data_IF_200000471186
#
_entry.id   IF_200000471186
#
_cell.length_a   1.000
_cell.length_b   1.000
_cell.length_c   1.000
_cell.angle_alpha   90.00
_cell.angle_beta   90.00
_cell.angle_gamma   90.00
#
_symmetry.space_group_name_H-M   'P 1'
#
loop_
_entity.id
_entity.type
_entity.pdbx_description
1 polymer ?
#
# COMPACT_ATOMS: atom_id res chain seq x y z
N UNK A 1 -20.08 20.43 -12.59
CA UNK A 1 -19.10 19.82 -13.11
C UNK A 1 -18.27 19.32 -11.83
N UNK A 2 -16.84 18.50 -11.90
CA UNK A 2 -16.13 18.24 -10.79
C UNK A 2 -15.15 19.53 -10.35
N UNK A 3 -15.09 19.46 -8.99
CA UNK A 3 -14.04 20.35 -8.76
C UNK A 3 -12.24 20.11 -8.42
N UNK A 4 -11.98 20.08 -9.60
CA UNK A 4 -10.66 19.40 -10.34
C UNK A 4 -10.04 20.44 -9.52
N UNK A 5 -9.77 21.83 -9.60
CA UNK A 5 -8.62 22.67 -9.18
C UNK A 5 -8.77 22.34 -7.08
N UNK A 6 -9.85 21.77 -6.46
CA UNK A 6 -9.71 21.43 -5.07
C UNK A 6 -8.89 20.52 -4.76
N UNK A 7 -9.01 19.31 -5.58
CA UNK A 7 -8.67 17.94 -6.24
C UNK A 7 -7.03 18.14 -5.84
N UNK A 8 -6.87 19.02 -6.95
CA UNK A 8 -5.17 19.59 -6.94
C UNK A 8 -4.34 19.95 -5.70
N UNK A 9 -5.23 20.74 -4.84
CA UNK A 9 -5.05 21.59 -3.65
C UNK A 9 -4.08 20.78 -2.77
N UNK A 10 -5.13 18.88 -2.90
CA UNK A 10 -5.67 17.93 -2.05
C UNK A 10 -4.30 17.38 -2.23
N UNK A 11 -4.02 16.91 -3.35
CA UNK A 11 -2.83 16.31 -3.94
C UNK A 11 -1.67 16.98 -3.93
N UNK A 12 -1.46 18.26 -3.96
CA UNK A 12 -0.22 19.20 -3.38
C UNK A 12 -0.20 19.26 -1.73
N UNK A 13 -1.29 19.01 -0.89
CA UNK A 13 -1.26 18.87 0.49
C UNK A 13 -0.62 17.68 0.90
N UNK A 14 -1.42 16.57 -0.06
CA UNK A 14 -0.65 15.10 0.42
C UNK A 14 1.01 15.17 0.09
N UNK A 15 1.40 15.58 -1.09
CA UNK A 15 2.75 15.76 -1.33
C UNK A 15 3.79 16.32 -0.60
N UNK A 16 3.12 17.70 0.17
CA UNK A 16 3.84 18.46 0.80
C UNK A 16 4.18 17.80 2.03
N UNK A 17 3.05 17.08 3.05
CA UNK A 17 3.21 16.41 3.84
C UNK A 17 4.01 14.83 3.66
N UNK A 18 4.38 14.00 2.42
CA UNK A 18 4.83 13.19 1.61
C UNK A 18 6.65 13.31 1.88
N UNK A 19 6.37 14.55 1.47
CA UNK A 19 7.99 15.25 1.87
C UNK A 19 8.57 15.39 3.19
N UNK A 20 7.79 15.98 3.91
CA UNK A 20 7.84 15.94 5.52
C UNK A 20 8.15 15.08 6.09
N UNK A 21 7.40 13.37 6.08
CA UNK A 21 7.63 12.44 6.26
C UNK A 21 8.78 11.56 5.93
N UNK A 22 9.33 12.02 4.32
CA UNK A 22 10.69 11.89 4.00
C UNK A 22 11.66 12.62 4.27
N UNK A 23 11.47 13.84 5.03
CA UNK A 23 12.73 14.51 5.68
C UNK A 23 13.07 14.05 6.88
N UNK A 24 11.98 13.24 7.54
CA UNK A 24 12.23 12.88 9.25
C UNK A 24 12.50 11.60 8.93
N UNK A 25 12.29 10.92 8.11
CA UNK A 25 12.67 9.70 8.08
C UNK A 25 14.20 9.28 7.98
N UNK A 26 14.87 8.34 8.89
CA UNK A 26 16.75 8.56 8.36
C UNK A 26 16.37 7.61 6.82
N UNK A 27 17.54 7.55 6.37
CA UNK A 27 18.12 7.01 4.88
C UNK A 27 19.40 6.08 5.20
N UNK A 28 19.05 5.29 4.40
CA UNK A 28 20.53 4.14 4.79
C UNK A 28 21.34 4.93 6.12
N UNK A 29 20.84 4.68 7.45
CA UNK A 29 21.09 4.76 8.65
C UNK A 29 21.46 2.93 8.99
N UNK A 30 22.25 2.70 10.06
CA UNK A 30 22.13 1.95 10.52
C UNK A 30 21.53 2.13 11.89
N UNK A 31 20.66 1.02 12.41
CA UNK A 31 19.97 0.99 13.91
C UNK A 31 19.51 0.19 14.47
N UNK A 32 18.66 0.28 15.70
CA UNK A 32 18.22 -1.00 16.24
C UNK A 32 16.71 -0.60 16.57
N UNK A 33 16.22 -1.74 17.26
CA UNK A 33 14.54 -1.89 17.22
C UNK A 33 14.28 -1.70 18.54
N UNK A 34 13.88 -0.98 19.30
CA UNK A 34 13.63 -0.69 20.70
C UNK A 34 12.72 -1.77 21.29
N UNK A 35 12.02 -2.65 20.02
CA UNK A 35 10.61 -3.33 20.73
C UNK A 35 11.00 -4.75 20.12
N UNK A 36 11.89 -4.82 19.69
CA UNK A 36 12.07 -6.56 19.02
C UNK A 36 13.79 -6.75 19.99
N UNK A 37 13.70 -7.71 20.15
CA UNK A 37 15.20 -8.41 20.42
C UNK A 37 15.99 -9.79 19.90
N UNK A 38 17.11 -9.52 19.74
CA UNK A 38 17.69 -10.69 18.70
C UNK A 38 17.94 -12.23 19.75
N UNK A 39 18.49 -13.12 19.26
CA UNK A 39 18.61 -14.31 20.23
C UNK A 39 19.42 -14.18 21.33
N UNK A 40 20.00 -12.81 21.59
CA UNK A 40 21.05 -12.64 22.95
C UNK A 40 20.17 -11.61 23.94
N UNK A 41 18.96 -11.34 23.60
CA UNK A 41 18.29 -10.95 24.16
C UNK A 41 18.99 -8.96 24.61
N UNK A 42 19.21 -8.69 23.42
CA UNK A 42 19.44 -6.93 22.82
C UNK A 42 18.89 -6.58 21.88
N UNK A 43 18.17 -5.56 22.07
CA UNK A 43 17.57 -4.66 21.01
C UNK A 43 18.40 -5.13 19.73
N UNK A 44 17.04 -5.63 19.00
CA UNK A 44 17.63 -6.14 17.56
C UNK A 44 18.42 -5.07 16.67
N UNK A 45 19.01 -5.54 15.94
CA UNK A 45 20.28 -5.02 14.63
C UNK A 45 19.55 -5.05 13.19
N UNK A 46 19.51 -3.85 12.75
CA UNK A 46 19.05 -3.24 11.31
C UNK A 46 19.76 -2.79 10.70
N UNK A 47 19.80 -2.97 9.39
CA UNK A 47 20.94 -2.53 8.28
C UNK A 47 20.00 -1.11 7.81
N UNK A 48 19.20 -1.07 8.15
CA UNK A 48 18.84 0.30 7.80
C UNK A 48 17.44 0.50 8.58
N UNK A 49 17.12 2.11 9.39
CA UNK A 49 16.14 2.11 10.84
C UNK A 49 15.07 3.47 9.94
N UNK A 50 15.24 3.20 8.83
CA UNK A 50 14.11 4.32 7.97
C UNK A 50 12.64 4.10 7.91
N UNK A 51 12.52 3.92 6.41
CA UNK A 51 11.18 2.81 5.61
C UNK A 51 11.12 2.14 5.81
N UNK A 52 10.88 0.85 5.89
CA UNK A 52 10.99 -0.53 5.90
C UNK A 52 11.39 -0.91 4.16
N UNK A 53 11.99 -1.83 4.41
CA UNK A 53 12.52 -2.36 2.76
C UNK A 53 12.69 -1.72 2.10
N UNK A 54 13.61 -0.33 2.55
CA UNK A 54 13.61 0.98 1.49
C UNK A 54 15.02 0.49 0.82
N UNK A 55 15.95 0.26 1.76
CA UNK A 55 17.38 -0.44 1.12
C UNK A 55 17.04 -1.54 -0.09
N UNK A 56 16.61 -2.30 0.13
CA UNK A 56 16.43 -3.26 -0.68
C UNK A 56 16.03 -2.68 -2.05
N UNK A 57 14.67 -1.91 -2.19
CA UNK A 57 14.30 -1.64 -3.14
C UNK A 57 15.54 -0.31 -3.64
N UNK A 58 16.58 0.02 -2.90
CA UNK A 58 17.56 0.92 -3.16
C UNK A 58 18.40 -0.01 -4.41
N UNK A 59 18.91 -0.90 -3.73
CA UNK A 59 19.72 -1.70 -4.22
C UNK A 59 19.56 -2.55 -5.35
N UNK A 60 17.99 -2.66 -5.44
CA UNK A 60 17.76 -2.99 -7.09
C UNK A 60 17.75 -1.50 -8.18
N UNK A 61 17.89 -0.81 -7.59
CA UNK A 61 17.26 0.50 -8.34
C UNK A 61 18.68 0.67 -8.67
N UNK A 62 19.80 1.01 -8.00
CA UNK A 62 21.23 0.64 -8.02
C UNK A 62 21.76 0.00 -9.20
N UNK A 63 21.71 -1.61 -9.47
CA UNK A 63 21.87 -2.60 -10.21
C UNK A 63 21.26 -2.50 -11.96
N UNK A 64 20.36 -1.17 -11.82
CA UNK A 64 19.16 -1.51 -13.13
C UNK A 64 20.41 -0.59 -13.36
N UNK A 65 20.55 0.77 -12.77
CA UNK A 65 21.01 2.16 -13.18
C UNK A 65 22.16 1.44 -13.64
N UNK A 66 23.29 1.00 -12.98
CA UNK A 66 24.70 0.36 -13.92
C UNK A 66 24.72 -0.70 -14.49
N UNK A 67 23.10 -1.05 -15.46
CA UNK A 67 23.01 -1.88 -16.66
C UNK A 67 23.22 -2.92 -16.04
N UNK A 68 23.48 -3.79 -14.69
CA UNK A 68 23.29 -4.90 -14.44
C UNK A 68 22.32 -5.68 -14.83
N UNK A 69 21.51 -5.45 -15.63
CA UNK A 69 19.95 -6.22 -15.56
C UNK A 69 19.51 -6.72 -14.76
N UNK A 70 18.25 -7.32 -14.48
CA UNK A 70 17.63 -7.88 -13.83
C UNK A 70 17.91 -8.73 -12.78
N UNK A 71 18.13 -8.60 -10.96
CA UNK A 71 18.15 -9.62 -10.09
C UNK A 71 17.85 -10.52 -10.57
N UNK A 72 18.40 -11.67 -9.94
CA UNK A 72 17.89 -13.19 -9.83
C UNK A 72 17.87 -13.09 -8.15
N UNK A 73 16.61 -13.74 -7.94
CA UNK A 73 16.44 -14.04 -6.31
C UNK A 73 16.93 -15.33 -6.08
N UNK A 74 17.92 -15.33 -5.25
CA UNK A 74 18.07 -16.47 -4.58
C UNK A 74 18.16 -16.53 -3.57
N UNK A 75 16.63 -17.38 -2.88
CA UNK A 75 16.84 -17.98 -1.05
C UNK A 75 17.81 -18.70 -0.62
N UNK A 76 18.74 -17.99 0.14
CA UNK A 76 19.39 -18.75 1.19
C UNK A 76 21.20 -17.69 0.88
N UNK A 77 20.92 -16.58 -0.11
CA UNK A 77 22.35 -16.33 -0.51
C UNK A 77 22.69 -15.12 0.43
N UNK A 78 24.36 -15.20 1.17
CA UNK A 78 24.63 -14.81 2.57
C UNK A 78 24.43 -12.92 2.04
N UNK A 79 24.07 -12.24 0.68
CA UNK A 79 23.62 -11.14 0.75
C UNK A 79 21.98 -11.18 0.98
N UNK A 80 20.96 -11.81 1.25
CA UNK A 80 19.60 -12.38 1.03
C UNK A 80 18.86 -11.05 2.02
N UNK A 81 19.57 -10.21 3.09
CA UNK A 81 19.32 -9.37 3.48
C UNK A 81 19.01 -8.14 2.65
N UNK A 82 19.90 -7.56 1.91
CA UNK A 82 20.05 -6.80 1.17
C UNK A 82 19.20 -7.13 -0.16
N UNK A 83 19.17 -8.27 -0.53
CA UNK A 83 18.77 -8.28 -1.92
C UNK A 83 17.10 -8.85 -1.93
N UNK A 84 16.30 -9.65 -0.76
CA UNK A 84 15.27 -10.19 -0.77
C UNK A 84 14.11 -9.48 -1.56
N UNK A 85 14.49 -8.03 -1.80
CA UNK A 85 13.01 -7.81 -2.69
C UNK A 85 12.89 -7.88 -4.51
N UNK A 86 14.48 -8.81 -4.96
CA UNK A 86 14.77 -9.06 -6.28
C UNK A 86 13.95 -9.82 -7.17
N UNK A 87 12.72 -10.73 -6.05
CA UNK A 87 11.59 -11.46 -6.79
C UNK A 87 10.47 -10.30 -7.48
N UNK A 88 10.98 -8.88 -7.17
CA UNK A 88 9.58 -8.43 -7.29
C UNK A 88 9.62 -7.78 -8.74
N UNK A 89 8.44 -7.56 -9.32
CA UNK A 89 8.33 -7.69 -11.08
C UNK A 89 8.78 -6.17 -11.05
N UNK A 90 9.55 -5.60 -12.50
CA UNK A 90 10.82 -4.61 -12.89
C UNK A 90 10.24 -3.08 -13.03
N UNK A 91 8.72 -3.23 -13.20
CA UNK A 91 8.55 -1.22 -14.10
C UNK A 91 8.62 -0.50 -12.53
N UNK A 92 8.24 -0.72 -11.59
CA UNK A 92 9.28 0.57 -10.85
C UNK A 92 10.23 0.57 -10.82
N UNK A 93 11.38 -0.49 -10.43
CA UNK A 93 12.64 -0.11 -10.56
C UNK A 93 13.54 0.63 -11.40
N UNK A 94 12.75 0.32 -13.24
CA UNK A 94 12.71 0.61 -14.35
C UNK A 94 12.60 2.24 -14.35
N UNK A 95 11.19 2.42 -14.09
CA UNK A 95 11.31 4.10 -13.48
C UNK A 95 12.36 4.69 -12.52
N UNK A 96 12.18 3.60 -11.39
CA UNK A 96 13.59 4.45 -10.38
C UNK A 96 14.23 4.58 -10.45
N UNK A 97 15.04 3.64 -11.48
CA UNK A 97 16.48 3.45 -12.33
C UNK A 97 16.51 4.88 -13.52
N UNK A 98 15.94 5.08 -14.24
CA UNK A 98 15.50 6.37 -15.16
C UNK A 98 15.56 7.55 -14.30
N UNK A 99 14.81 7.34 -13.54
CA UNK A 99 14.95 8.41 -12.25
C UNK A 99 15.84 9.12 -12.00
N UNK A 100 17.21 8.27 -11.45
CA UNK A 100 18.47 7.90 -10.42
C UNK A 100 19.53 8.46 -11.39
N UNK A 101 19.30 8.28 -13.02
CA UNK A 101 20.13 9.12 -14.16
C UNK A 101 19.99 10.24 -14.08
N UNK A 102 18.45 11.00 -13.94
CA UNK A 102 18.30 12.23 -13.65
C UNK A 102 18.27 13.29 -12.93
N UNK A 103 17.96 12.79 -11.44
CA UNK A 103 18.62 13.25 -10.09
C UNK A 103 19.52 12.91 -9.71
N UNK A 104 20.76 11.95 -10.02
CA UNK A 104 22.04 11.32 -9.09
C UNK A 104 21.35 10.24 -8.64
N UNK A 105 22.76 9.19 -8.12
CA UNK A 105 22.61 7.92 -7.60
C UNK A 105 22.09 8.39 -5.80
N UNK A 106 21.19 7.16 -5.44
CA UNK A 106 20.46 7.04 -4.64
C UNK A 106 21.45 6.47 -3.21
N UNK A 107 22.80 5.91 -3.67
CA UNK A 107 23.29 5.06 -3.01
C UNK A 107 24.40 5.93 -1.94
N UNK A 108 23.83 6.87 -1.26
CA UNK A 108 24.08 7.95 -0.37
C UNK A 108 23.53 8.27 0.73
N UNK A 109 23.52 8.81 2.03
CA UNK A 109 22.89 9.06 2.94
C UNK A 109 22.05 10.35 2.69
N UNK A 110 22.13 10.78 2.36
CA UNK A 110 22.16 12.54 1.72
C UNK A 110 21.28 12.10 0.73
N UNK A 111 21.18 11.48 -0.11
CA UNK A 111 20.02 11.17 -0.83
C UNK A 111 18.60 11.10 -0.84
N UNK A 112 18.49 10.64 0.39
CA UNK A 112 17.43 10.09 0.96
C UNK A 112 15.59 10.97 0.51
N UNK A 113 15.65 12.12 0.36
CA UNK A 113 14.85 13.05 -0.33
C UNK A 113 14.03 13.06 -1.86
N UNK A 114 15.50 12.86 -2.36
CA UNK A 114 15.64 12.74 -3.70
C UNK A 114 15.05 11.48 -4.26
N UNK A 115 15.86 10.39 -3.21
CA UNK A 115 15.38 9.10 -3.77
C UNK A 115 13.75 9.24 -3.66
N UNK A 116 13.22 9.57 -2.47
CA UNK A 116 12.13 9.53 -2.17
C UNK A 116 10.78 10.21 -3.37
N UNK A 117 10.74 11.52 -3.66
CA UNK A 117 10.31 12.08 -4.50
C UNK A 117 9.68 11.81 -5.49
N UNK A 118 10.13 10.58 -5.82
CA UNK A 118 9.31 9.81 -7.32
C UNK A 118 8.03 9.46 -6.82
N UNK A 119 8.31 8.41 -5.30
CA UNK A 119 6.68 7.99 -4.53
C UNK A 119 5.65 9.43 -3.98
N UNK A 120 6.47 10.12 -4.15
CA UNK A 120 5.58 11.59 -3.43
C UNK A 120 5.03 12.05 -4.89
N UNK A 121 5.40 12.02 -6.02
CA UNK A 121 4.61 12.58 -6.74
C UNK A 121 3.48 11.34 -7.50
N UNK A 122 4.11 9.77 -7.03
CA UNK A 122 3.23 9.25 -7.36
C UNK A 122 1.88 9.12 -6.74
N UNK A 123 1.95 8.94 -5.17
CA UNK A 123 1.17 9.49 -4.10
C UNK A 123 0.17 10.29 -4.59
N UNK A 124 0.84 11.71 -4.89
CA UNK A 124 0.10 12.74 -5.39
C UNK A 124 -1.14 12.15 -6.75
N UNK A 125 -0.99 11.71 -7.67
CA UNK A 125 -1.62 11.17 -8.58
C UNK A 125 -2.20 10.01 -8.10
N UNK A 126 -1.85 9.11 -6.81
CA UNK A 126 -3.12 8.50 -6.47
C UNK A 126 -4.08 9.21 -5.12
N UNK A 127 -4.29 10.12 -5.13
CA UNK A 127 -4.94 11.08 -4.46
C UNK A 127 -5.79 11.76 -5.41
N UNK A 128 -5.49 11.78 -6.88
CA UNK A 128 -5.94 12.41 -7.84
C UNK A 128 -7.03 11.56 -8.16
N UNK A 129 -6.48 10.12 -8.71
CA UNK A 129 -6.74 8.53 -8.70
C UNK A 129 -8.45 8.67 -8.04
N UNK A 130 -8.47 9.14 -6.38
CA UNK A 130 -9.03 8.93 -5.92
C UNK A 130 -10.27 9.37 -5.71
N UNK A 131 -10.08 10.80 -5.79
CA UNK A 131 -10.94 12.05 -6.29
C UNK A 131 -11.83 11.62 -7.23
N UNK A 132 -11.15 11.29 -8.53
CA UNK A 132 -11.93 10.74 -9.78
C UNK A 132 -12.53 9.23 -9.49
N UNK A 133 -12.12 8.19 -9.01
CA UNK A 133 -13.08 7.14 -8.85
C UNK A 133 -14.30 7.50 -7.69
N UNK A 134 -13.83 8.34 -7.05
CA UNK A 134 -15.45 8.50 -5.94
C UNK A 134 -16.10 9.48 -6.47
N UNK A 135 -15.58 10.43 -7.74
CA UNK A 135 -16.17 11.16 -8.68
C UNK A 135 -17.39 10.22 -9.52
N UNK A 136 -16.68 9.46 -10.13
CA UNK A 136 -17.00 8.22 -11.09
C UNK A 136 -18.36 7.20 -10.33
N UNK A 137 -17.69 7.01 -9.00
CA UNK A 137 -18.60 6.06 -8.21
C UNK A 137 -20.24 6.89 -7.63
N UNK A 138 -20.15 8.27 -7.40
CA UNK A 138 -20.82 9.03 -6.44
C UNK A 138 -21.49 10.32 -7.21
N UNK A 139 -20.83 10.61 -7.79
CA UNK A 139 -21.16 12.06 -9.03
C UNK A 139 -21.70 13.52 -7.48
N UNK A 140 -20.62 13.18 -6.70
CA UNK A 140 -20.72 14.20 -5.21
C UNK A 140 -19.69 14.51 -4.92
N UNK A 141 -19.38 15.85 -5.51
CA UNK A 141 -18.18 16.60 -5.36
C UNK A 141 -17.51 16.56 -3.75
N UNK A 142 -18.63 16.62 -2.66
CA UNK A 142 -18.38 16.64 -1.44
C UNK A 142 -17.76 14.84 -0.82
N UNK A 143 -18.47 13.91 -1.73
CA UNK A 143 -18.02 12.83 -1.37
C UNK A 143 -16.68 12.77 -1.96
N UNK A 144 -16.27 12.76 -3.11
CA UNK A 144 -15.07 13.16 -3.91
C UNK A 144 -13.76 13.73 -3.45
N UNK A 145 -14.50 14.95 -3.01
CA UNK A 145 -13.06 15.46 -2.35
C UNK A 145 -12.94 15.09 -0.46
N UNK A 146 -14.01 14.58 -0.17
CA UNK A 146 -13.71 13.84 1.26
C UNK A 146 -12.73 12.48 1.24
N UNK A 147 -13.17 11.77 -0.06
CA UNK A 147 -12.51 10.52 -0.02
C UNK A 147 -10.92 10.65 -0.36
N UNK A 148 -10.80 11.93 -1.24
CA UNK A 148 -9.34 12.70 -1.71
C UNK A 148 -8.88 12.50 -0.39
N UNK A 149 -9.14 13.88 0.59
CA UNK A 149 -8.75 14.51 1.26
C UNK A 149 -8.20 13.29 2.53
N UNK A 150 -9.28 12.24 2.63
CA UNK A 150 -8.98 11.44 3.07
C UNK A 150 -7.71 10.25 3.03
N UNK A 151 -7.58 9.95 1.37
CA UNK A 151 -6.56 9.25 1.24
C UNK A 151 -5.30 10.13 1.43
N UNK A 152 -5.54 11.69 1.62
CA UNK A 152 -4.28 12.52 1.12
C UNK A 152 -3.71 12.90 2.50
N UNK A 153 -4.64 12.66 3.78
CA UNK A 153 -4.18 13.03 5.04
C UNK A 153 -3.72 12.00 5.95
N UNK A 154 -4.09 10.54 5.40
CA UNK A 154 -3.78 9.03 6.22
C UNK A 154 -2.26 8.96 6.46
N UNK A 155 -2.15 9.37 7.65
CA UNK A 155 -0.59 9.28 8.20
C UNK A 155 0.10 7.82 7.44
N UNK A 156 -0.23 6.51 7.53
CA UNK A 156 0.13 6.15 6.86
C UNK A 156 0.23 6.10 4.93
N UNK A 157 -0.68 6.21 4.32
CA UNK A 157 -0.33 6.63 2.74
C UNK A 157 0.43 7.51 2.63
N UNK A 158 0.98 9.00 3.70
CA UNK A 158 2.05 10.00 3.41
C UNK A 158 3.29 9.38 3.80
N UNK A 159 3.20 8.85 4.82
CA UNK A 159 4.97 7.96 5.39
C UNK A 159 5.27 6.69 3.98
N UNK A 160 4.19 5.73 3.47
CA UNK A 160 4.63 5.31 2.30
C UNK A 160 4.83 5.93 0.78
N UNK A 161 3.94 7.00 0.53
CA UNK A 161 4.43 8.20 -0.01
C UNK A 161 6.01 8.40 -0.03
N UNK A 162 6.20 9.00 1.09
CA UNK A 162 7.51 9.35 1.41
C UNK A 162 8.47 7.94 1.58
N UNK A 163 8.33 7.10 1.32
CA UNK A 163 10.10 6.00 0.79
C UNK A 163 9.87 5.52 -0.37
N UNK A 164 11.35 4.82 -0.80
CA UNK A 164 11.00 4.20 -1.84
C UNK A 164 10.89 2.62 -1.64
N UNK A 165 9.64 2.45 -2.99
CA UNK A 165 8.96 1.39 -2.87
C UNK A 165 8.56 0.90 -3.64
N UNK A 166 8.06 0.11 -4.31
CA UNK A 166 6.83 -0.37 -5.57
C UNK A 166 5.60 -0.05 -4.98
N UNK A 167 5.34 -0.01 -3.70
CA UNK A 167 3.73 0.10 -3.08
C UNK A 167 3.33 1.52 -3.39
N UNK A 168 3.75 2.18 -3.83
CA UNK A 168 3.06 3.34 -4.25
C UNK A 168 2.20 3.40 -5.59
N UNK A 169 3.32 3.02 -6.40
CA UNK A 169 3.44 2.69 -7.62
C UNK A 169 1.98 1.81 -8.12
N UNK A 170 1.85 1.02 -7.08
CA UNK A 170 1.12 -0.55 -7.20
C UNK A 170 -0.35 0.17 -6.74
N UNK A 171 -0.68 1.37 -5.45
CA UNK A 171 -1.68 1.79 -5.15
C UNK A 171 -2.39 2.49 -6.09
N UNK A 172 -1.69 3.43 -6.98
CA UNK A 172 -1.53 4.31 -7.86
C UNK A 172 -2.10 3.65 -8.64
N UNK A 173 -1.48 2.80 -9.64
CA UNK A 173 -2.19 1.56 -10.42
C UNK A 173 -3.28 1.27 -10.35
N UNK A 174 -3.73 0.36 -9.28
CA UNK A 174 -4.99 -0.38 -8.67
C UNK A 174 -6.13 0.92 -8.58
N UNK A 175 -5.93 1.76 -8.27
CA UNK A 175 -6.99 3.04 -7.84
C UNK A 175 -7.53 3.75 -9.10
N UNK A 176 -6.10 3.55 -10.54
CA UNK A 176 -6.28 4.22 -11.71
C UNK A 176 -7.04 3.21 -12.33
N UNK A 177 -6.76 2.00 -12.36
CA UNK A 177 -7.63 0.94 -12.99
C UNK A 177 -9.43 0.48 -12.35
N UNK A 178 -9.40 0.79 -11.08
CA UNK A 178 -10.85 1.09 -10.54
C UNK A 178 -11.39 2.39 -10.91
N UNK A 179 -10.98 3.48 -11.17
CA UNK A 179 -11.48 4.63 -12.03
C UNK A 179 -12.46 4.13 -13.08
N UNK A 180 -11.44 3.68 -14.13
CA UNK A 180 -11.43 3.24 -15.10
C UNK A 180 -13.02 2.33 -15.53
N UNK A 181 -12.64 1.55 -14.65
CA UNK A 181 -13.91 0.60 -14.50
C UNK A 181 -15.37 1.43 -13.71
N UNK A 182 -15.07 2.56 -13.03
CA UNK A 182 -16.20 3.01 -12.73
C UNK A 182 -16.40 4.19 -13.45
N UNK A 183 -15.68 4.72 -14.22
CA UNK A 183 -16.30 5.29 -15.48
C UNK A 183 -16.92 4.90 -16.80
N UNK A 184 -16.42 3.61 -17.13
CA UNK A 184 -16.72 2.78 -18.06
C UNK A 184 -18.38 2.17 -17.57
N UNK A 185 -18.29 1.78 -16.26
CA UNK A 185 -20.05 1.44 -15.67
C UNK A 185 -20.87 2.25 -15.93
N UNK A 186 -20.43 3.65 -15.52
CA UNK A 186 -21.43 4.86 -15.36
C UNK A 186 -21.71 5.29 -16.76
N UNK A 187 -20.97 5.51 -17.55
CA UNK A 187 -20.99 5.87 -19.05
C UNK A 187 -21.37 4.79 -20.18
N UNK A 188 -20.21 4.12 -20.63
CA UNK A 188 -20.55 2.96 -21.21
C UNK A 188 -18.82 2.28 -21.65
N UNK A 189 -19.04 1.19 -22.19
CA UNK A 189 -17.19 0.23 -22.37
C UNK A 189 -17.17 0.75 -23.33
N UNK A 190 -15.93 0.54 -24.01
CA UNK A 190 -15.40 1.24 -25.44
C UNK A 190 -14.21 0.54 -25.37
N UNK A 191 -13.70 0.41 -26.30
CA UNK A 191 -12.18 -0.33 -26.69
C UNK A 191 -10.80 0.45 -26.68
N UNK A 192 -10.99 1.67 -26.22
CA UNK A 192 -10.36 2.91 -25.66
C UNK A 192 -9.69 2.77 -24.33
N UNK A 193 -11.27 2.49 -23.72
CA UNK A 193 -10.98 2.59 -22.21
C UNK A 193 -10.45 1.49 -21.81
N UNK A 194 -10.89 0.19 -22.44
CA UNK A 194 -10.42 -1.54 -22.66
C UNK A 194 -9.42 -1.29 -22.63
N UNK A 195 -8.53 -1.01 -23.70
CA UNK A 195 -6.96 -1.26 -24.01
C UNK A 195 -6.38 -0.06 -23.11
N UNK A 196 -6.24 1.16 -22.11
CA UNK A 196 -6.29 1.82 -21.50
C UNK A 196 -6.11 1.30 -20.09
N UNK A 197 -7.42 0.06 -19.67
CA UNK A 197 -7.48 -0.70 -18.46
C UNK A 197 -6.25 -1.35 -18.36
N UNK A 198 -6.12 -2.07 -19.94
CA UNK A 198 -5.51 -3.46 -19.80
C UNK A 198 -4.39 -3.00 -19.58
N UNK A 199 -3.22 -1.90 -20.03
CA UNK A 199 -2.20 -1.29 -19.74
C UNK A 199 -1.92 -1.32 -18.29
N UNK A 200 -3.38 -0.48 -17.54
CA UNK A 200 -2.80 -0.27 -16.16
C UNK A 200 -2.38 -1.64 -15.53
N UNK A 201 -3.90 -2.32 -15.89
CA UNK A 201 -3.45 -3.56 -15.11
C UNK A 201 -2.26 -4.18 -15.26
N UNK A 202 -1.36 -4.06 -16.60
CA UNK A 202 0.12 -4.83 -17.07
C UNK A 202 1.28 -4.22 -16.36
N UNK A 203 0.78 -2.82 -16.39
CA UNK A 203 1.31 -1.98 -15.35
C UNK A 203 1.88 -2.33 -14.16
N UNK A 204 0.39 -2.75 -13.12
CA UNK A 204 0.31 -2.87 -12.01
C UNK A 204 0.96 -4.37 -11.94
N UNK A 205 0.62 -5.35 -12.32
CA UNK A 205 1.50 -6.89 -12.48
C UNK A 205 2.42 -6.28 -12.52
N UNK A 206 3.60 -5.76 -13.92
CA UNK A 206 4.56 -5.65 -13.40
C UNK A 206 5.52 -4.76 -12.16
N UNK A 207 4.73 -4.10 -11.65
CA UNK A 207 4.65 -3.10 -10.34
C UNK A 207 4.85 -4.55 -8.97
N UNK A 208 3.89 -5.10 -9.00
CA UNK A 208 3.82 -6.03 -8.05
C UNK A 208 2.76 -7.20 -8.25
N UNK A 209 3.07 -8.65 -8.04
CA UNK A 209 2.43 -9.78 -8.28
C UNK A 209 1.07 -9.76 -7.86
N UNK A 210 0.89 -9.28 -6.91
CA UNK A 210 -0.55 -8.97 -6.05
C UNK A 210 -1.81 -8.32 -6.76
N UNK A 211 -0.89 -7.55 -7.64
CA UNK A 211 -2.13 -6.88 -8.58
C UNK A 211 -2.92 -7.77 -9.78
N UNK A 212 -2.48 -9.50 -9.34
CA UNK A 212 -3.53 -10.42 -10.55
C UNK A 212 -4.76 -10.02 -9.39
N UNK A 213 -4.83 -9.08 -8.52
CA UNK A 213 -6.39 -9.28 -7.08
C UNK A 213 -7.49 -8.08 -8.24
N UNK A 214 -6.78 -7.18 -9.78
CA UNK A 214 -7.48 -6.72 -10.27
C UNK A 214 -8.33 -7.66 -11.46
N UNK A 215 -7.37 -8.86 -11.97
CA UNK A 215 -8.48 -9.78 -13.01
C UNK A 215 -9.43 -10.53 -12.42
N UNK A 216 -9.92 -10.96 -11.45
CA UNK A 216 -11.34 -11.33 -11.29
C UNK A 216 -12.52 -9.87 -10.99
N UNK A 217 -11.95 -8.60 -10.88
CA UNK A 217 -12.70 -7.67 -10.08
C UNK A 217 -12.90 -6.76 -11.70
N UNK A 218 -12.45 -6.90 -12.67
CA UNK A 218 -12.17 -5.90 -14.17
C UNK A 218 -13.44 -7.46 -14.54
N UNK A 219 -13.21 -8.34 -14.59
CA UNK A 219 -14.09 -9.62 -14.63
C UNK A 219 -15.85 -8.97 -14.53
N UNK A 220 -15.69 -9.13 -12.98
CA UNK A 220 -16.73 -8.92 -12.15
C UNK A 220 -17.46 -7.47 -12.70
N UNK A 221 -16.75 -6.42 -13.16
CA UNK A 221 -16.82 -4.95 -13.31
C UNK A 221 -17.53 -5.46 -15.03
N UNK A 222 -17.49 -5.91 -15.80
CA UNK A 222 -17.77 -6.10 -17.27
C UNK A 222 -18.95 -7.28 -16.91
N UNK A 223 -19.01 -8.08 -16.01
CA UNK A 223 -20.42 -8.84 -16.22
C UNK A 223 -21.52 -8.00 -15.50
N UNK A 224 -20.49 -7.26 -14.74
CA UNK A 224 -22.22 -6.70 -14.57
C UNK A 224 -22.78 -5.20 -15.13
N UNK A 225 -21.92 -4.72 -16.52
CA UNK A 225 -22.10 -4.60 -17.73
C UNK A 225 -23.24 -5.04 -18.98
N UNK A 226 -22.99 -6.69 -18.52
CA UNK A 226 -23.25 -7.67 -19.63
C UNK A 226 -24.95 -7.23 -19.80
N UNK A 227 -25.82 -6.95 -18.96
CA UNK A 227 -27.55 -7.50 -18.92
C UNK A 227 -27.75 -5.91 -20.12
N UNK A 228 -26.53 -4.62 -20.02
CA UNK A 228 -27.26 -3.62 -20.47
C UNK A 228 -26.47 -3.68 -22.17
N UNK A 229 -25.78 -4.30 -22.20
CA UNK A 229 -24.88 -3.95 -24.02
C UNK A 229 -24.96 -4.58 -24.49
N UNK A 230 -25.25 -6.35 -23.83
CA UNK A 230 -24.96 -7.59 -25.24
C UNK A 230 -23.75 -8.47 -25.05
N UNK A 231 -23.52 -9.56 -25.09
CA UNK A 231 -22.34 -10.31 -25.73
C UNK A 231 -21.01 -9.73 -26.33
N UNK A 232 -21.60 -9.47 -27.28
CA UNK A 232 -20.70 -9.56 -28.14
C UNK A 232 -19.87 -8.27 -27.99
N UNK A 233 -20.43 -6.83 -27.67
CA UNK A 233 -19.48 -6.32 -27.53
C UNK A 233 -18.50 -5.85 -26.13
N UNK A 234 -19.41 -6.61 -25.09
CA UNK A 234 -18.21 -6.87 -23.93
C UNK A 234 -16.74 -8.10 -23.66
N UNK A 235 -17.47 -9.23 -24.22
CA UNK A 235 -16.50 -9.85 -24.79
C UNK A 235 -15.10 -9.44 -26.04
N UNK A 236 -15.26 -8.18 -26.67
CA UNK A 236 -14.51 -7.65 -27.37
C UNK A 236 -13.19 -6.85 -26.26
N UNK A 237 -14.55 -5.89 -25.82
CA UNK A 237 -13.40 -5.02 -24.51
C UNK A 237 -12.90 -5.93 -23.59
N UNK A 238 -13.28 -7.10 -23.01
CA UNK A 238 -12.99 -7.93 -22.02
C UNK A 238 -11.50 -8.98 -22.57
N UNK A 239 -11.51 -9.13 -24.59
CA UNK A 239 -10.62 -9.85 -24.73
C UNK A 239 -9.19 -8.53 -25.09
N UNK A 240 -9.82 -7.57 -25.34
CA UNK A 240 -8.53 -6.46 -25.36
C UNK A 240 -7.99 -5.78 -24.50
N UNK A 241 -8.72 -5.82 -23.52
CA UNK A 241 -8.30 -5.42 -21.67
C UNK A 241 -7.42 -6.63 -20.95
N UNK A 242 -7.78 -7.96 -21.24
CA UNK A 242 -7.28 -9.23 -20.80
C UNK A 242 -5.81 -9.33 -21.50
N UNK A 243 -5.94 -9.52 -22.69
CA UNK A 243 -4.68 -10.07 -23.86
C UNK A 243 -3.88 -8.54 -23.89
N UNK A 244 -4.10 -7.22 -23.34
CA UNK A 244 -3.34 -6.16 -23.60
C UNK A 244 -2.69 -6.53 -21.84
N UNK A 245 -3.07 -6.96 -21.18
CA UNK A 245 -2.68 -6.78 -19.69
C UNK A 245 -1.79 -8.66 -19.44
N UNK A 246 -1.67 -9.32 -20.42
CA UNK A 246 -1.59 -10.37 -20.06
C UNK A 246 0.31 -10.67 -20.88
N UNK A 247 0.14 -9.80 -22.52
CA UNK A 247 1.01 -9.53 -23.26
C UNK A 247 2.36 -8.67 -22.66
N UNK A 248 1.73 -8.07 -21.57
CA UNK A 248 3.01 -6.66 -20.59
C UNK A 248 3.31 -7.87 -19.76
N UNK A 249 2.56 -8.70 -19.20
CA UNK A 249 3.50 -9.12 -17.95
C UNK A 249 3.96 -10.46 -18.04
N UNK A 250 3.38 -11.34 -19.80
CA UNK A 250 3.97 -12.28 -20.37
C UNK A 250 5.95 -12.75 -20.23
N UNK A 251 6.39 -11.64 -20.90
CA UNK A 251 7.78 -11.22 -20.63
C UNK A 251 8.78 -11.88 -19.50
N UNK A 252 8.04 -11.49 -18.79
CA UNK A 252 8.51 -11.55 -17.06
C UNK A 252 8.00 -12.54 -16.22
N UNK A 253 7.29 -13.18 -16.72
CA UNK A 253 6.43 -14.76 -15.81
C UNK A 253 7.53 -15.82 -17.53
N UNK A 254 7.53 -15.77 -18.49
CA UNK A 254 8.58 -16.66 -19.06
C UNK A 254 10.16 -16.89 -18.68
N UNK A 255 10.46 -15.43 -17.91
CA UNK A 255 11.59 -15.34 -17.01
C UNK A 255 11.74 -15.98 -16.00
N UNK A 256 10.57 -15.68 -14.99
CA UNK A 256 10.35 -16.56 -13.63
C UNK A 256 10.00 -17.95 -13.79
N UNK A 257 9.36 -18.25 -14.69
CA UNK A 257 9.08 -20.22 -15.01
C UNK A 257 11.00 -20.52 -15.66
N UNK A 258 11.72 -19.80 -16.29
CA UNK A 258 12.59 -20.28 -16.67
C UNK A 258 13.63 -20.05 -15.04
N UNK A 259 13.44 -19.35 -14.31
CA UNK A 259 14.28 -19.32 -13.59
C UNK A 259 14.35 -19.81 -12.09
N UNK A 260 12.45 -19.71 -12.23
CA UNK A 260 11.96 -20.48 -10.52
C UNK A 260 11.42 -21.67 -11.20
N UNK A 261 11.13 -22.24 -12.13
CA UNK A 261 9.92 -23.51 -12.20
C UNK A 261 8.65 -22.50 -12.08
N UNK A 262 8.49 -21.33 -11.68
CA UNK A 262 7.56 -20.77 -11.01
C UNK A 262 7.02 -19.63 -11.74
N UNK A 263 6.10 -19.36 -12.67
CA UNK A 263 6.09 -18.08 -13.46
C UNK A 263 5.71 -16.40 -12.30
N UNK A 264 5.24 -16.80 -11.30
CA UNK A 264 5.31 -15.78 -9.85
C UNK A 264 6.15 -15.61 -8.85
N UNK A 265 7.41 -16.56 -9.06
CA UNK A 265 8.32 -17.17 -7.96
C UNK A 265 7.64 -17.06 -6.54
N UNK A 266 6.59 -17.67 -6.04
CA UNK A 266 5.84 -17.80 -5.21
C UNK A 266 6.68 -18.84 -4.34
N UNK A 267 7.27 -19.74 -4.95
CA UNK A 267 8.37 -20.90 -4.40
C UNK A 267 9.40 -20.31 -3.88
N UNK A 268 10.26 -19.88 -4.87
CA UNK A 268 11.53 -18.73 -4.64
C UNK A 268 11.19 -18.35 -2.91
N UNK A 269 9.77 -17.40 -3.37
CA UNK A 269 9.74 -16.63 -2.10
C UNK A 269 9.56 -17.17 -0.73
N UNK A 270 8.77 -18.27 -1.13
CA UNK A 270 7.91 -19.29 0.47
C UNK A 270 9.33 -19.33 1.14
N UNK A 271 10.48 -19.72 -0.13
CA UNK A 271 11.62 -20.56 0.49
C UNK A 271 12.67 -19.48 1.40
N UNK A 272 12.67 -18.52 0.93
CA UNK A 272 13.24 -17.39 1.59
C UNK A 272 12.31 -16.77 2.82
N UNK A 273 11.25 -16.84 3.06
CA UNK A 273 10.27 -16.23 3.84
C UNK A 273 9.98 -17.05 5.05
N UNK A 274 10.77 -18.28 4.66
CA UNK A 274 10.84 -19.33 6.16
C UNK A 274 11.21 -18.77 7.61
N UNK A 275 12.49 -17.89 7.31
CA UNK A 275 12.57 -17.19 8.70
C UNK A 275 12.11 -16.35 9.01
N UNK A 276 11.07 -15.36 8.21
CA UNK A 276 10.10 -14.50 8.89
C UNK A 276 9.09 -15.34 9.97
N UNK A 277 8.70 -14.62 11.15
CA UNK A 277 7.83 -14.62 11.87
C UNK A 277 6.49 -15.37 11.38
N UNK A 278 6.10 -17.08 12.21
CA UNK A 278 5.14 -17.65 11.52
C UNK A 278 3.95 -17.44 12.16
N UNK A 279 2.56 -17.93 11.54
CA UNK A 279 1.70 -17.56 12.42
C UNK A 279 1.48 -18.79 13.22
N UNK A 280 1.81 -19.93 12.71
CA UNK A 280 1.72 -21.05 13.77
C UNK A 280 2.79 -21.16 14.67
N UNK A 281 3.77 -20.57 14.93
CA UNK A 281 4.31 -20.41 16.18
C UNK A 281 4.16 -19.25 16.77
N UNK A 282 3.62 -18.31 16.52
CA UNK A 282 2.89 -17.39 17.32
C UNK A 282 1.12 -17.84 18.03
N UNK A 283 0.68 -18.19 17.41
CA UNK A 283 -0.46 -18.97 18.18
C UNK A 283 -0.13 -20.59 18.77
N UNK A 284 0.58 -21.17 18.43
CA UNK A 284 1.50 -22.35 19.73
C UNK A 284 1.32 -21.25 20.78
N UNK A 285 2.38 -20.56 20.78
CA UNK A 285 2.50 -19.41 21.70
C UNK A 285 1.57 -19.03 22.73
N UNK A 286 0.40 -18.49 22.13
CA UNK A 286 -0.64 -18.30 22.61
C UNK A 286 -1.43 -18.92 23.40
N UNK A 287 -1.46 -20.43 22.63
CA UNK A 287 -2.54 -21.49 23.22
C UNK A 287 -1.64 -21.74 24.49
N UNK A 288 -0.24 -21.64 24.37
CA UNK A 288 0.46 -22.38 25.45
C UNK A 288 0.35 -22.14 26.69
N UNK A 289 0.08 -20.75 26.55
CA UNK A 289 -0.35 -19.85 27.57
C UNK A 289 -1.43 -19.33 28.25
N UNK A 290 -2.41 -20.45 27.64
CA UNK A 290 -3.98 -20.69 27.99
C UNK A 290 -4.78 -19.67 27.38
N UNK A 291 -4.28 -19.24 25.81
CA UNK A 291 -4.93 -18.15 25.23
C UNK A 291 -5.83 -19.33 24.11
N UNK A 292 -6.72 -18.70 23.71
CA UNK A 292 -7.76 -19.08 22.15
C UNK A 292 -6.90 -18.70 21.26
N UNK A 293 -7.08 -19.70 20.15
CA UNK A 293 -6.92 -19.22 18.38
C UNK A 293 -7.75 -17.76 18.44
N UNK A 294 -8.75 -17.25 18.85
CA UNK A 294 -9.52 -15.64 18.36
C UNK A 294 -8.78 -14.61 19.08
N UNK A 295 -7.88 -15.26 20.28
CA UNK A 295 -6.34 -14.02 20.60
C UNK A 295 -5.52 -13.29 19.34
N UNK A 296 -5.11 -14.69 18.46
CA UNK A 296 -4.22 -13.94 17.65
C UNK A 296 -5.15 -13.15 16.49
N UNK A 297 -6.08 -13.42 16.45
CA UNK A 297 -7.32 -12.48 15.10
C UNK A 297 -7.49 -11.29 16.10
N UNK A 298 -7.88 -11.12 16.79
CA UNK A 298 -8.14 -10.01 17.95
C UNK A 298 -7.03 -9.06 18.48
N UNK A 299 -6.33 -9.44 19.24
CA UNK A 299 -5.43 -9.03 19.72
C UNK A 299 -3.88 -8.65 19.06
N UNK A 300 -3.82 -10.17 18.12
CA UNK A 300 -2.25 -10.06 17.48
C UNK A 300 -2.51 -9.34 15.73
N UNK A 301 -3.48 -10.28 14.77
CA UNK A 301 -4.18 -10.02 13.62
C UNK A 301 -4.51 -8.47 13.24
N UNK A 302 -5.92 -8.45 14.03
CA UNK A 302 -7.05 -7.16 14.17
C UNK A 302 -5.73 -6.03 14.97
N UNK A 303 -5.96 -6.35 15.85
CA UNK A 303 -5.40 -4.48 17.00
C UNK A 303 -4.22 -3.85 15.81
N UNK A 304 -2.63 -4.59 15.71
CA UNK A 304 -1.74 -4.32 15.04
C UNK A 304 -2.36 -3.94 13.02
N UNK A 305 -3.43 -4.73 12.91
CA UNK A 305 -3.79 -3.81 11.19
C UNK A 305 -4.21 -2.77 11.30
N UNK A 306 -5.06 -2.48 12.63
CA UNK A 306 -5.74 -1.48 13.08
C UNK A 306 -5.00 -0.07 13.08
N UNK A 307 -3.82 -0.23 13.93
CA UNK A 307 -2.75 0.23 14.29
C UNK A 307 -1.86 0.87 12.98
N UNK A 308 -1.23 -0.15 12.74
CA UNK A 308 -0.58 0.03 11.27
C UNK A 308 -1.29 1.10 10.04
N UNK A 309 -2.81 0.31 9.92
CA UNK A 309 -3.78 1.41 8.99
C UNK A 309 -3.31 3.00 9.35
N UNK A 310 -3.66 3.45 10.55
CA UNK A 310 -3.46 4.70 10.84
C UNK A 310 -1.99 5.44 11.04
N UNK A 311 -1.15 4.79 11.52
CA UNK A 311 0.33 5.15 11.93
C UNK A 311 1.10 4.41 13.07
N UNK A 312 1.87 3.09 12.16
CA UNK A 312 3.24 2.26 13.00
C UNK A 312 4.21 2.56 12.23
N UNK A 313 5.18 3.34 12.66
CA UNK A 313 6.18 3.95 11.19
C UNK A 313 7.62 2.95 11.99
N UNK A 314 8.18 2.61 11.12
CA UNK A 314 9.90 2.25 11.02
C UNK A 314 9.41 0.59 10.77
N UNK A 315 10.35 -0.22 11.41
CA UNK A 315 9.62 -1.44 11.45
C UNK A 315 8.72 -1.97 12.43
N UNK A 316 7.17 -1.61 12.34
CA UNK A 316 6.54 -1.65 13.22
C UNK A 316 6.84 -1.37 14.60
N UNK A 317 7.56 -0.61 15.22
CA UNK A 317 8.51 -0.38 16.02
C UNK A 317 8.16 1.10 16.73
N UNK A 318 7.69 2.29 15.85
CA UNK A 318 7.34 3.80 16.32
C UNK A 318 6.10 3.76 16.26
N UNK A 319 5.39 3.66 17.29
CA UNK A 319 4.11 4.03 17.56
C UNK A 319 3.44 5.65 17.85
N UNK A 320 2.38 5.77 17.98
CA UNK A 320 1.78 6.86 17.87
C UNK A 320 1.21 7.07 19.50
N UNK A 321 1.37 6.39 20.42
CA UNK A 321 0.95 6.40 21.62
C UNK A 321 2.06 7.15 22.68
N UNK A 322 2.36 7.38 23.96
CA UNK A 322 3.05 8.55 24.51
C UNK A 322 4.00 7.21 25.28
N UNK A 323 3.73 6.27 25.10
CA UNK A 323 4.31 4.78 25.92
C UNK A 323 4.56 3.85 25.14
N UNK A 324 3.83 3.58 24.10
CA UNK A 324 3.53 2.04 22.94
C UNK A 324 5.35 1.72 22.41
N UNK A 325 5.15 0.43 23.30
CA UNK A 325 6.32 -0.81 22.84
C UNK A 325 5.19 -1.85 22.34
N UNK A 326 5.51 -2.45 21.14
CA UNK A 326 5.40 -3.57 20.42
C UNK A 326 4.34 -4.49 21.36
N UNK A 327 4.87 -5.01 22.92
CA UNK A 327 4.10 -5.57 23.94
C UNK A 327 3.07 -4.67 24.39
N UNK A 328 2.38 -3.60 24.12
CA UNK A 328 1.74 -3.02 24.70
C UNK A 328 0.11 -3.37 23.81
N UNK A 329 -0.44 -4.28 24.76
CA UNK A 329 -1.55 -5.10 24.29
C UNK A 329 -3.02 -3.62 24.54
N UNK A 330 -4.02 -4.80 24.06
CA UNK A 330 -4.70 -3.53 23.82
C UNK A 330 -5.56 -3.10 25.16
N UNK A 331 -5.40 -3.71 26.14
CA UNK A 331 -5.69 -3.07 27.68
C UNK A 331 -4.76 -1.76 28.11
N UNK A 332 -3.82 -1.45 27.73
CA UNK A 332 -2.56 -0.22 28.00
C UNK A 332 -3.66 0.86 26.91
N UNK A 333 -3.23 2.61 27.70
CA UNK A 333 -3.33 3.38 27.05
C UNK A 333 -3.39 3.46 25.65
N UNK A 334 -4.16 3.40 24.82
CA UNK A 334 -3.93 3.31 23.42
C UNK A 334 -5.03 4.57 22.74
N UNK A 335 -5.49 5.56 23.42
CA UNK A 335 -6.65 6.15 23.09
C UNK A 335 -6.38 6.66 21.60
N UNK A 336 -5.52 7.06 21.24
CA UNK A 336 -6.23 7.11 19.54
C UNK A 336 -6.30 6.09 18.84
N UNK A 337 -5.48 5.05 19.14
CA UNK A 337 -5.62 3.52 18.09
C UNK A 337 -7.37 3.28 18.40
N UNK A 338 -7.63 3.16 20.00
CA UNK A 338 -8.97 3.01 20.08
C UNK A 338 -10.21 3.91 19.38
N UNK A 339 -10.12 5.16 19.60
CA UNK A 339 -10.69 6.21 18.76
C UNK A 339 -10.86 6.07 17.19
N UNK A 340 -9.62 5.37 16.50
CA UNK A 340 -9.25 5.13 15.08
C UNK A 340 -9.60 3.76 14.94
N UNK A 341 -10.10 2.54 15.84
CA UNK A 341 -10.47 1.21 15.74
C UNK A 341 -12.55 1.72 15.72
N UNK A 342 -13.06 2.72 17.00
CA UNK A 342 -13.88 2.76 16.71
C UNK A 342 -14.43 3.72 15.61
N UNK A 343 -13.74 5.01 15.00
CA UNK A 343 -14.30 5.28 13.89
C UNK A 343 -14.37 4.92 12.73
N UNK A 344 -13.53 3.74 12.28
CA UNK A 344 -13.42 2.61 11.67
C UNK A 344 -14.56 1.41 11.11
N UNK A 345 -14.81 1.12 12.58
CA UNK A 345 -16.34 0.41 13.25
C UNK A 345 -17.86 0.45 12.68
N UNK A 346 -17.67 2.12 12.90
CA UNK A 346 -18.60 3.07 12.58
C UNK A 346 -18.94 3.41 11.25
N UNK A 347 -17.61 3.82 10.52
CA UNK A 347 -17.31 3.51 9.22
C UNK A 347 -17.65 2.31 8.27
N UNK A 348 -17.64 0.96 9.07
CA UNK A 348 -17.68 -0.03 8.43
C UNK A 348 -19.37 -0.14 8.54
N UNK A 349 -20.44 -0.07 9.68
CA UNK A 349 -21.71 0.33 9.65
C UNK A 349 -22.22 1.05 8.46
N UNK A 350 -22.08 2.40 9.00
CA UNK A 350 -22.40 3.05 7.42
C UNK A 350 -21.96 2.81 6.29
N UNK A 351 -20.81 2.06 6.00
CA UNK A 351 -20.87 1.22 4.42
C UNK A 351 -21.80 0.15 4.22
N UNK A 352 -21.97 -0.36 5.00
CA UNK A 352 -23.28 -1.74 5.20
C UNK A 352 -24.41 -0.69 5.06
N UNK A 353 -24.87 0.24 5.74
CA UNK A 353 -26.28 0.79 5.52
C UNK A 353 -26.00 1.18 4.02
N UNK A 354 -25.38 2.16 3.55
CA UNK A 354 -25.12 2.90 2.09
C UNK A 354 -25.73 1.95 1.00
N UNK A 355 -25.89 0.35 1.43
CA UNK A 355 -25.98 -0.67 0.19
C UNK A 355 -27.35 -0.58 -0.02
N UNK A 356 -28.07 -0.09 0.86
CA UNK A 356 -29.55 -0.10 0.94
C UNK A 356 -30.03 1.41 0.01
N UNK A 357 -30.63 0.43 -1.32
CA UNK A 357 -31.16 1.18 -2.67
C UNK A 357 -29.77 1.71 -3.40
N UNK A 358 -30.16 0.77 -4.59
CA UNK A 358 -29.32 1.01 -5.72
C UNK A 358 -30.87 1.74 -6.27
N UNK A 359 -29.91 3.06 -7.04
CA UNK A 359 -30.66 3.78 -8.14
C UNK A 359 -30.14 3.06 -9.58
N UNK A 360 -29.22 2.40 -9.69
CA UNK A 360 -28.34 2.05 -10.73
C UNK A 360 -28.57 0.36 -10.98
N UNK A 361 -28.79 0.00 -12.10
CA UNK A 361 -28.84 -1.93 -12.20
C UNK A 361 -27.45 -2.33 -11.92
N UNK A 362 -26.03 -1.90 -11.85
CA UNK A 362 -25.12 -2.29 -11.13
C UNK A 362 -23.96 -1.15 -10.96
N UNK A 363 -23.94 -0.33 -9.81
CA UNK A 363 -23.50 0.65 -9.38
C UNK A 363 -21.76 0.48 -8.99
N UNK A 364 -20.63 1.54 -9.75
CA UNK A 364 -19.22 1.14 -9.41
C UNK A 364 -18.55 0.46 -8.28
N UNK A 365 -19.78 1.34 -7.26
CA UNK A 365 -19.46 0.84 -5.97
C UNK A 365 -19.14 -0.56 -6.09
N UNK A 366 -20.25 -1.54 -6.09
CA UNK A 366 -20.21 -2.81 -5.69
C UNK A 366 -18.40 -3.55 -6.58
N UNK A 367 -17.70 -2.87 -7.32
CA UNK A 367 -16.55 -3.51 -8.09
C UNK A 367 -15.37 -2.54 -6.95
N UNK A 368 -15.54 -1.57 -6.45
CA UNK A 368 -14.52 -1.18 -5.22
C UNK A 368 -14.99 -2.04 -4.11
N UNK A 369 -16.27 -2.30 -3.36
CA UNK A 369 -16.05 -3.52 -2.59
C UNK A 369 -15.70 -4.79 -3.06
N UNK A 370 -16.15 -4.96 -3.95
CA UNK A 370 -15.15 -6.73 -4.39
C UNK A 370 -13.71 -6.53 -4.58
N UNK A 371 -13.15 -5.32 -5.06
CA UNK A 371 -11.90 -5.05 -5.07
C UNK A 371 -11.04 -4.91 -3.31
N UNK A 372 -11.91 -4.36 -2.62
CA UNK A 372 -11.48 -4.67 -1.26
C UNK A 372 -11.14 -5.60 -0.55
N UNK A 373 -12.43 -6.64 -1.01
CA UNK A 373 -12.86 -7.91 -0.20
C UNK A 373 -11.65 -8.50 -0.69
N UNK A 374 -11.26 -8.97 -2.25
CA UNK A 374 -10.52 -9.71 -2.78
C UNK A 374 -9.26 -8.98 -1.95
N UNK A 375 -8.70 -7.85 -1.82
CA UNK A 375 -7.55 -7.74 -1.14
C UNK A 375 -7.49 -7.92 0.33
N UNK A 376 -8.70 -7.64 1.34
CA UNK A 376 -8.67 -8.57 2.25
C UNK A 376 -8.48 -9.91 2.65
N UNK A 377 -9.07 -10.37 1.29
CA UNK A 377 -9.22 -12.15 1.73
C UNK A 377 -7.56 -12.50 1.26
N UNK A 378 -6.90 -11.83 0.55
CA UNK A 378 -5.56 -12.19 0.18
C UNK A 378 -4.63 -11.78 1.45
N UNK A 379 -4.94 -10.70 2.10
CA UNK A 379 -4.08 -10.10 3.13
C UNK A 379 -4.44 -11.00 4.35
N UNK A 380 -5.90 -11.80 4.75
CA UNK A 380 -6.14 -12.68 5.47
C UNK A 380 -5.29 -13.68 5.39
N UNK A 381 -5.39 -14.22 3.92
CA UNK A 381 -4.75 -15.29 3.34
C UNK A 381 -3.14 -15.54 3.82
N UNK A 382 -2.26 -14.94 3.40
CA UNK A 382 -1.05 -14.37 4.12
C UNK A 382 -1.09 -14.35 5.23
N UNK A 383 -1.80 -13.92 6.71
CA UNK A 383 -1.89 -13.85 7.58
C UNK A 383 -2.22 -15.61 8.11
N UNK A 384 -2.64 -16.41 7.73
CA UNK A 384 -2.86 -17.50 7.82
C UNK A 384 -1.11 -18.41 7.70
N UNK A 385 -0.35 -17.62 7.08
CA UNK A 385 0.56 -18.61 6.96
C UNK A 385 1.72 -17.44 7.70
N UNK A 386 2.12 -16.37 7.47
CA UNK A 386 3.28 -15.66 7.99
C UNK A 386 2.25 -14.28 8.73
N UNK A 387 3.05 -14.43 9.87
CA UNK A 387 2.45 -12.76 10.68
C UNK A 387 3.17 -11.84 10.03
N UNK A 388 2.12 -10.99 9.20
CA UNK A 388 2.46 -10.05 8.59
C UNK A 388 1.00 -8.36 8.64
N UNK A 389 0.69 -8.57 9.83
CA UNK A 389 -0.38 -8.20 10.20
C UNK A 389 -0.25 -5.96 9.92
N UNK A 390 0.63 -5.88 9.23
CA UNK A 390 0.59 -4.43 8.23
C UNK A 390 -0.15 -3.82 7.47
N UNK A 391 -0.95 -3.14 7.95
CA UNK A 391 -1.65 -2.73 7.17
C UNK A 391 -1.74 -1.92 5.26
N UNK A 392 -0.18 -2.23 5.44
CA UNK A 392 0.30 -1.41 3.71
C UNK A 392 -0.52 -2.34 3.08
N UNK A 393 -0.27 -3.62 3.25
CA UNK A 393 -0.84 -4.81 2.14
C UNK A 393 -2.57 -4.57 2.12
N UNK A 394 -3.11 -3.73 2.68
CA UNK A 394 -4.70 -3.18 2.43
C UNK A 394 -4.65 -2.08 1.17
N UNK A 395 -3.43 -1.26 1.59
CA UNK A 395 -3.57 0.04 0.62
C UNK A 395 -3.46 0.13 -0.72
N UNK A 396 -3.07 -1.44 -1.54
CA UNK A 396 -3.98 -1.88 -2.95
C UNK A 396 -5.35 -1.02 -3.07
N UNK A 397 -6.16 -1.64 -2.22
CA UNK A 397 -7.62 -1.08 -1.91
C UNK A 397 -8.00 0.74 -1.44
N UNK A 398 -6.57 1.39 -1.39
CA UNK A 398 -7.16 2.87 -0.69
C UNK A 398 -7.95 3.75 -1.20
N UNK A 399 -8.19 3.64 -2.82
CA UNK A 399 -9.54 4.56 -3.56
C UNK A 399 -10.62 3.80 -3.19
N UNK A 400 -11.07 2.54 -2.75
CA UNK A 400 -12.36 1.76 -2.26
C UNK A 400 -11.92 2.00 -0.69
N UNK A 401 -11.48 1.99 -0.49
CA UNK A 401 -11.22 2.08 0.99
C UNK A 401 -11.94 4.16 1.37
N UNK A 402 -11.16 4.64 0.63
CA UNK A 402 -11.90 6.12 0.98
C UNK A 402 -12.82 6.78 0.29
N UNK A 403 -13.24 6.15 -0.56
CA UNK A 403 -14.61 5.75 -1.54
C UNK A 403 -15.77 5.55 -0.69
N UNK A 404 -15.45 4.44 0.14
CA UNK A 404 -16.13 4.11 1.16
C UNK A 404 -16.52 4.71 2.55
N UNK A 405 -15.22 5.22 2.96
CA UNK A 405 -15.31 5.81 4.15
C UNK A 405 -16.08 7.58 3.73
N UNK A 406 -16.42 7.58 2.55
CA UNK A 406 -16.72 8.89 2.19
C UNK A 406 -18.12 8.58 2.24
N UNK A 407 -18.79 7.71 1.52
CA UNK A 407 -19.55 6.98 1.60
C UNK A 407 -20.72 6.71 2.43
N UNK A 408 -20.07 6.12 3.56
CA UNK A 408 -20.15 5.86 4.93
C UNK A 408 -21.00 7.07 5.80
N UNK A 409 -19.65 8.08 5.94
CA UNK A 409 -20.40 9.06 6.60
C UNK A 409 -21.55 9.81 6.02
N UNK A 410 -21.40 9.65 5.03
CA UNK A 410 -22.76 10.36 3.87
C UNK A 410 -24.47 9.77 4.33
N UNK A 411 -24.03 7.98 4.54
CA UNK A 411 -24.64 7.67 4.68
C UNK A 411 -25.07 7.84 6.53
N UNK A 412 -24.19 8.07 7.46
CA UNK A 412 -24.68 8.20 9.14
C UNK A 412 -25.05 9.57 9.12
N UNK A 413 -24.13 10.40 8.75
CA UNK A 413 -24.09 12.11 8.96
C UNK A 413 -25.74 12.58 8.79
N UNK A 414 -25.89 12.44 7.33
CA UNK A 414 -27.36 12.96 6.23
C UNK A 414 -27.18 14.29 6.28
N UNK A 415 -27.77 15.38 6.11
CA UNK A 415 -27.27 16.64 6.45
C UNK A 415 -26.04 16.92 7.32
N UNK A 416 -25.65 16.67 8.14
CA UNK A 416 -24.27 16.75 8.39
C UNK A 416 -23.21 16.24 7.80
N UNK A 417 -23.19 15.71 6.53
CA UNK A 417 -22.47 14.69 5.97
C UNK A 417 -20.68 15.71 6.01
N UNK A 418 -21.24 17.06 5.19
CA UNK A 418 -19.71 17.70 5.30
C UNK A 418 -19.15 18.65 6.49
N UNK A 419 -19.99 18.53 7.60
CA UNK A 419 -19.40 18.07 9.27
C UNK A 419 -18.14 16.96 9.76
N UNK A 420 -19.22 15.93 9.00
CA UNK A 420 -18.47 14.87 9.77
C UNK A 420 -17.49 14.42 8.83
N UNK A 421 -17.36 15.04 7.35
CA UNK A 421 -15.82 14.90 6.64
C UNK A 421 -14.78 15.92 6.77
N UNK A 422 -15.67 17.04 7.10
CA UNK A 422 -14.72 18.28 7.89
C UNK A 422 -13.31 17.66 9.41
N UNK A 423 -14.60 17.26 10.22
CA UNK A 423 -14.05 16.57 11.02
C UNK A 423 -12.93 15.49 10.93
N UNK A 424 -13.34 14.81 10.33
CA UNK A 424 -12.38 13.35 9.95
C UNK A 424 -10.95 14.01 9.40
N UNK A 425 -11.17 14.93 8.41
CA UNK A 425 -10.14 15.19 7.63
C UNK A 425 -8.95 16.00 8.52
N UNK A 426 -9.74 17.00 9.55
CA UNK A 426 -9.34 17.65 10.44
C UNK A 426 -8.20 17.14 11.46
N UNK A 427 -9.16 15.55 12.00
CA UNK A 427 -8.12 14.91 13.07
C UNK A 427 -7.38 14.10 12.28
N UNK A 428 -7.30 14.11 11.18
CA UNK A 428 -6.08 13.30 10.22
C UNK A 428 -4.96 13.76 9.88
N UNK A 429 -5.23 15.24 9.52
CA UNK A 429 -4.24 16.58 9.64
C UNK A 429 -3.56 16.58 10.72
N UNK A 430 -4.17 16.59 12.08
CA UNK A 430 -3.46 17.00 13.48
C UNK A 430 -2.72 16.02 13.90
N UNK A 431 -3.57 14.82 13.51
CA UNK A 431 -1.98 13.75 13.49
C UNK A 431 -1.31 13.45 12.43
N UNK A 432 -1.13 13.51 11.24
CA UNK A 432 0.19 14.35 10.56
C UNK A 432 0.90 14.96 11.21
N UNK A 433 0.34 15.99 11.63
CA UNK A 433 1.17 16.91 12.39
C UNK A 433 1.73 16.54 13.57
N UNK A 434 1.36 15.69 14.70
CA UNK A 434 1.34 15.09 15.47
C UNK A 434 2.59 14.04 15.55
N UNK A 435 2.44 12.68 14.64
CA UNK A 435 3.46 11.98 13.94
C UNK A 435 4.34 12.74 13.69
N UNK A 436 4.99 14.14 12.89
CA UNK A 436 5.47 14.38 12.02
C UNK A 436 6.68 15.29 13.36
N UNK A 437 5.91 15.99 14.36
CA UNK A 437 7.00 16.35 15.51
C UNK A 437 7.13 15.25 16.70
N UNK A 438 6.56 13.67 16.62
CA UNK A 438 7.57 12.66 17.14
C UNK A 438 8.18 11.84 16.47
N UNK A 439 8.38 11.70 15.15
CA UNK A 439 9.20 10.93 14.40
C UNK A 439 10.89 11.38 14.30
N UNK A 440 11.02 12.44 14.59
CA UNK A 440 12.29 13.16 14.63
C UNK A 440 13.21 12.19 16.13
N UNK A 441 12.46 12.34 17.24
CA UNK A 441 13.13 12.16 18.39
C UNK A 441 12.88 10.51 18.61
N UNK A 442 11.76 10.10 17.42
CA UNK A 442 12.01 8.40 17.89
C UNK A 442 12.63 8.03 17.12
N UNK A 443 13.30 8.63 15.91
CA UNK A 443 14.48 7.58 15.00
C UNK A 443 15.51 8.28 15.57
N UNK A 444 16.32 9.36 16.40
CA UNK A 444 17.08 9.65 17.15
C UNK A 444 17.18 8.88 17.84
N UNK A 445 16.42 7.99 18.80
CA UNK A 445 16.63 6.93 19.08
C UNK A 445 17.55 5.44 19.41
N UNK A 446 16.96 5.37 17.70
CA UNK A 446 16.85 3.84 17.20
C UNK A 446 18.66 3.81 16.21
N UNK A 447 18.59 5.28 15.30
CA UNK A 447 19.60 5.44 14.44
C UNK A 447 20.99 5.39 15.61
N UNK A 448 21.85 4.43 15.28
CA UNK A 448 22.85 4.03 15.58
C UNK A 448 24.04 5.23 14.47
N UNK A 449 23.67 5.51 13.68
CA UNK A 449 24.64 6.34 12.45
C UNK A 449 24.74 5.89 11.24
N UNK A 450 25.05 6.46 10.38
CA UNK A 450 25.25 6.43 9.14
C UNK A 450 25.63 4.91 8.41
N UNK A 451 25.25 4.69 7.28
CA UNK A 451 25.76 2.68 7.06
C UNK A 451 26.62 2.64 7.34
N UNK A 452 27.92 1.54 7.65
CA UNK A 452 28.67 1.56 7.19
C UNK A 452 29.33 0.26 6.49
N UNK A 453 28.37 -0.08 5.42
CA UNK A 453 28.77 -0.45 3.87
C UNK A 453 28.40 0.24 2.92
N UNK A 454 29.59 0.04 2.22
CA UNK A 454 29.62 0.75 0.78
C UNK A 454 29.25 0.48 -0.02
N UNK A 455 28.73 0.86 -1.02
CA UNK A 455 27.63 0.00 -2.47
C UNK A 455 28.93 -0.19 -3.47
N UNK A 456 29.19 -1.22 -3.27
CA UNK A 456 29.95 -2.37 -4.43
C UNK A 456 29.19 -2.68 -5.67
N UNK A 457 29.43 -2.44 -6.95
CA UNK A 457 28.67 -2.82 -8.31
C UNK A 457 26.73 -2.97 -7.51
N UNK A 458 26.62 -2.15 -7.01
CA UNK A 458 25.05 -2.00 -6.26
C UNK A 458 24.62 -2.97 -5.16
N UNK A 459 25.53 -3.53 -4.36
CA UNK A 459 25.25 -4.33 -4.01
C UNK A 459 25.73 -3.88 -2.34
N UNK A 460 25.29 -3.49 -0.90
CA UNK A 460 25.70 -2.71 0.18
C UNK A 460 26.99 -4.33 0.40
N UNK A 461 28.34 -3.75 0.61
CA UNK A 461 29.63 -4.57 1.62
C UNK A 461 30.28 -3.98 2.31
N UNK A 462 30.38 -4.79 3.49
CA UNK A 462 31.16 -4.04 4.66
C UNK A 462 30.24 -4.69 6.07
#
# INVERSE_FOLDING_TARGET
>A
MPRTKIAWVIAAAHMLLAIWFASVTPYLHQGILLGQRDATGQPQRIVDVGAPDELQHVVYVARLADGQGFPVFQPGSSDIQYTYQSHQPPLYYGIAAGYSKLVGSFESPDAGLKARFLNVLIGGCTVLGVFWLGWHTTRSNLLSLGAAGFAALLPMNCALSGAVSNDPLLFCLCTWSLEICALALRTHWCLGKALRLGLLMGFAVLTKTTALALFPVVAFAMLGAWPLRGERAIRSEALATFTVAILMALPWWLRNQSLYGDPFALKAFNQAFTGSAQTSQILGGIVATGGSPLDYWLNMFGWWTVRSLLGVFGYMDIFLNEHGTPFTGPGAPNTIYRLWMAFLAVCAIGWVISLKKPREVFPARYVNMAFFAVIALLFLKFNLQYFQAQARYLIPAIGPLSVGIAISLAALAKDKTKLALSVSLAALALLDIYSLQRLPAEFARRDTGPANYKFVDGIPQG
#
